data_IF_592120720892
#
_entry.id   IF_592120720892
#
_cell.length_a   1.000
_cell.length_b   1.000
_cell.length_c   1.000
_cell.angle_alpha   90.00
_cell.angle_beta   90.00
_cell.angle_gamma   90.00
#
_symmetry.space_group_name_H-M   'P 1'
#
loop_
_entity.id
_entity.type
_entity.pdbx_description
1 polymer ?
#
# COMPACT_ATOMS: atom_id res chain seq x y z
N UNK A 1 12.70 -1.66 -20.96
CA UNK A 1 12.71 -2.36 -20.08
C UNK A 1 11.63 -2.45 -19.15
N UNK A 2 11.51 -3.41 -18.26
CA UNK A 2 10.30 -4.16 -17.28
C UNK A 2 9.79 -3.24 -16.55
N UNK A 3 8.77 -3.24 -16.04
CA UNK A 3 8.54 -2.63 -14.27
C UNK A 3 9.40 -2.87 -13.62
N UNK A 4 9.68 -2.38 -12.51
CA UNK A 4 10.29 -2.58 -11.21
C UNK A 4 9.36 -4.22 -10.97
N UNK A 5 10.04 -5.11 -10.40
CA UNK A 5 9.16 -6.43 -9.99
C UNK A 5 7.85 -6.45 -8.93
N UNK A 6 7.96 -5.41 -7.84
CA UNK A 6 6.64 -5.02 -7.05
C UNK A 6 6.13 -4.64 -8.22
N UNK A 7 5.74 -3.69 -8.82
CA UNK A 7 4.78 -2.79 -9.79
C UNK A 7 4.11 -3.99 -10.40
N UNK A 8 5.28 -4.76 -11.19
CA UNK A 8 4.45 -5.91 -11.88
C UNK A 8 3.69 -7.30 -11.18
N UNK A 9 4.16 -7.48 -10.12
CA UNK A 9 3.13 -7.91 -9.11
C UNK A 9 1.92 -7.83 -9.15
N UNK A 10 2.19 -6.40 -8.40
CA UNK A 10 0.95 -5.54 -8.33
C UNK A 10 0.20 -5.27 -9.74
N UNK A 11 0.75 -5.27 -10.71
CA UNK A 11 -0.02 -5.37 -12.02
C UNK A 11 -0.97 -6.75 -12.25
N UNK A 12 -0.11 -7.94 -11.91
CA UNK A 12 -0.90 -9.09 -12.35
C UNK A 12 -2.15 -9.01 -11.43
N UNK A 13 -1.78 -9.03 -9.58
CA UNK A 13 -2.97 -9.21 -8.93
C UNK A 13 -4.12 -8.24 -9.30
N UNK A 14 -3.30 -7.17 -9.78
CA UNK A 14 -5.04 -6.15 -10.24
C UNK A 14 -5.57 -6.43 -11.08
N UNK A 15 -4.94 -7.29 -11.95
CA UNK A 15 -5.32 -7.83 -13.43
C UNK A 15 -6.38 -8.67 -12.95
N UNK A 16 -6.20 -9.60 -12.04
CA UNK A 16 -6.86 -11.17 -11.70
C UNK A 16 -8.65 -10.11 -10.60
N UNK A 17 -8.12 -8.82 -9.96
CA UNK A 17 -9.07 -8.18 -9.91
C UNK A 17 -10.09 -7.38 -10.77
N UNK A 18 -9.66 -7.22 -11.83
CA UNK A 18 -9.95 -6.65 -13.01
C UNK A 18 -10.33 -5.00 -12.75
N UNK A 19 -9.22 -4.40 -11.73
CA UNK A 19 -8.73 -3.51 -11.37
C UNK A 19 -7.61 -3.00 -11.79
N UNK A 20 -6.57 -3.14 -13.00
CA UNK A 20 -5.40 -3.52 -13.23
C UNK A 20 -5.18 -2.14 -14.10
N UNK A 21 -4.38 -1.03 -13.54
CA UNK A 21 -3.96 0.13 -14.06
C UNK A 21 -2.98 -0.09 -15.81
N UNK A 22 -2.53 -1.39 -15.92
CA UNK A 22 -1.39 -1.16 -17.02
C UNK A 22 -2.04 -1.92 -17.99
N UNK A 23 -3.42 -2.95 -17.76
CA UNK A 23 -3.92 -3.66 -18.58
C UNK A 23 -4.58 -2.81 -19.62
N UNK A 24 -4.92 -3.09 -20.65
CA UNK A 24 -6.05 -2.30 -21.48
C UNK A 24 -7.54 -2.43 -21.62
N UNK A 25 -8.59 -1.46 -21.42
CA UNK A 25 -9.94 -1.22 -21.14
C UNK A 25 -10.65 -2.45 -21.82
N UNK A 26 -10.86 -3.44 -21.48
CA UNK A 26 -12.00 -4.37 -21.58
C UNK A 26 -12.86 -4.80 -21.11
N UNK A 27 -14.12 -5.13 -21.89
CA UNK A 27 -15.24 -5.76 -21.74
C UNK A 27 -14.93 -6.79 -20.13
N UNK A 28 -13.82 -7.37 -20.21
CA UNK A 28 -13.87 -8.51 -19.65
C UNK A 28 -13.05 -7.89 -18.12
N UNK A 29 -12.15 -7.11 -18.76
CA UNK A 29 -11.43 -6.24 -17.27
C UNK A 29 -12.77 -6.16 -16.15
N UNK A 30 -14.06 -5.03 -16.92
CA UNK A 30 -14.89 -4.34 -16.61
C UNK A 30 -15.95 -5.15 -16.01
N UNK A 31 -16.06 -6.50 -16.60
CA UNK A 31 -16.88 -7.41 -15.79
C UNK A 31 -16.19 -7.92 -14.66
N UNK A 32 -14.90 -8.42 -14.32
CA UNK A 32 -13.93 -8.87 -13.27
C UNK A 32 -13.95 -7.61 -12.11
N UNK A 33 -14.11 -6.72 -12.44
CA UNK A 33 -14.10 -5.55 -11.54
C UNK A 33 -15.59 -5.16 -11.04
N UNK A 34 -16.83 -5.20 -11.60
CA UNK A 34 -17.66 -5.81 -11.10
C UNK A 34 -18.04 -6.67 -10.15
N UNK A 35 -17.51 -8.14 -10.67
CA UNK A 35 -17.88 -9.00 -9.73
C UNK A 35 -17.04 -9.29 -8.72
N UNK A 36 -15.45 -8.58 -8.21
CA UNK A 36 -15.00 -8.03 -7.30
C UNK A 36 -15.74 -7.58 -6.58
N UNK A 37 -16.18 -6.30 -7.11
CA UNK A 37 -16.65 -5.10 -6.38
C UNK A 37 -18.03 -5.95 -5.26
N UNK A 38 -18.56 -6.18 -6.17
CA UNK A 38 -20.34 -7.33 -5.84
C UNK A 38 -19.86 -8.41 -4.47
N UNK A 39 -18.98 -8.52 -4.93
CA UNK A 39 -17.84 -10.40 -3.71
C UNK A 39 -17.77 -9.15 -2.53
N UNK A 40 -16.92 -8.14 -2.43
CA UNK A 40 -16.66 -7.07 -1.46
C UNK A 40 -17.77 -6.72 -0.77
N UNK A 41 -18.34 -6.31 -1.76
CA UNK A 41 -19.82 -5.50 -0.72
C UNK A 41 -20.60 -6.68 -0.04
N UNK A 42 -21.11 -8.03 -0.39
CA UNK A 42 -21.38 -9.26 -0.05
C UNK A 42 -20.96 -9.54 1.12
N UNK A 43 -19.70 -9.62 2.08
CA UNK A 43 -19.26 -9.69 3.16
C UNK A 43 -19.87 -9.04 3.85
N UNK A 44 -19.98 -7.74 4.16
CA UNK A 44 -20.34 -6.51 5.19
C UNK A 44 -21.86 -6.46 5.01
N UNK A 45 -22.46 -6.92 4.37
CA UNK A 45 -24.13 -7.37 4.38
C UNK A 45 -25.01 -8.08 4.75
N UNK A 46 -23.47 -9.23 4.74
CA UNK A 46 -24.22 -10.23 5.61
C UNK A 46 -23.87 -10.23 7.01
N UNK A 47 -22.66 -9.70 7.35
CA UNK A 47 -22.49 -9.29 8.71
C UNK A 47 -23.51 -8.59 9.25
N UNK A 48 -23.82 -7.16 8.56
CA UNK A 48 -24.50 -6.33 8.90
C UNK A 48 -26.20 -7.14 9.06
N UNK A 49 -26.25 -8.01 7.93
CA UNK A 49 -27.91 -8.93 8.29
C UNK A 49 -28.08 -9.66 9.41
N UNK A 50 -26.80 -10.23 9.90
CA UNK A 50 -26.58 -11.03 11.13
C UNK A 50 -27.16 -10.33 12.27
N UNK A 51 -25.95 -9.29 12.43
CA UNK A 51 -26.33 -7.79 13.29
C UNK A 51 -27.74 -7.26 13.52
N UNK A 52 -28.40 -6.95 12.24
CA UNK A 52 -29.82 -6.45 12.59
C UNK A 52 -30.57 -7.91 13.23
N UNK A 53 -30.59 -8.95 12.69
CA UNK A 53 -31.18 -10.12 12.94
C UNK A 53 -30.78 -10.64 14.57
N UNK A 54 -29.95 -10.30 15.19
CA UNK A 54 -29.76 -10.26 16.90
C UNK A 54 -30.12 -9.38 18.04
N UNK A 55 -31.34 -9.81 18.64
CA UNK A 55 -31.84 -9.38 19.89
C UNK A 55 -30.81 -9.11 20.79
N UNK A 56 -30.28 -7.37 21.05
CA UNK A 56 -29.50 -6.94 21.91
C UNK A 56 -27.90 -7.53 21.85
N UNK A 57 -27.36 -6.67 20.90
CA UNK A 57 -26.18 -6.59 20.62
C UNK A 57 -25.36 -6.15 21.66
N UNK A 58 -23.76 -6.86 21.71
CA UNK A 58 -23.07 -6.02 22.89
C UNK A 58 -22.19 -5.11 22.24
N UNK A 59 -21.51 -4.23 23.26
CA UNK A 59 -20.18 -3.50 22.38
C UNK A 59 -19.28 -4.17 21.68
N UNK A 60 -19.00 -5.30 22.01
CA UNK A 60 -17.87 -5.80 21.10
C UNK A 60 -18.22 -6.37 20.17
N UNK A 61 -19.34 -6.98 19.59
CA UNK A 61 -20.11 -7.58 18.39
C UNK A 61 -20.29 -6.14 17.73
N UNK A 62 -20.25 -5.41 18.41
CA UNK A 62 -20.86 -3.80 17.26
C UNK A 62 -19.29 -3.46 16.79
N UNK A 63 -18.13 -3.70 17.57
CA UNK A 63 -16.41 -3.24 17.06
C UNK A 63 -16.24 -4.70 16.14
N UNK A 64 -16.54 -5.52 16.45
CA UNK A 64 -16.54 -6.47 15.12
C UNK A 64 -17.20 -6.38 13.95
N UNK A 65 -18.07 -5.98 14.42
CA UNK A 65 -18.85 -5.38 13.00
C UNK A 65 -18.51 -4.40 12.02
N UNK A 66 -17.84 -3.13 12.85
CA UNK A 66 -17.39 -2.20 12.15
C UNK A 66 -15.96 -2.28 11.49
N UNK A 67 -15.13 -3.16 12.62
CA UNK A 67 -13.81 -3.42 11.50
C UNK A 67 -14.12 -4.48 10.77
N UNK A 68 -14.82 -5.39 10.14
CA UNK A 68 -14.94 -5.80 8.89
C UNK A 68 -15.48 -4.90 7.90
N UNK A 69 -16.76 -4.04 8.21
CA UNK A 69 -17.10 -2.84 7.30
C UNK A 69 -15.51 -2.16 6.92
N UNK A 70 -14.95 -1.72 7.81
CA UNK A 70 -13.34 -0.89 7.59
C UNK A 70 -12.51 -1.74 6.58
N UNK A 71 -12.42 -2.73 6.90
CA UNK A 71 -11.29 -3.49 6.28
C UNK A 71 -12.15 -3.67 5.20
N UNK A 72 -12.98 -4.26 4.74
CA UNK A 72 -13.81 -4.76 3.24
C UNK A 72 -14.05 -3.10 2.18
N UNK A 73 -14.80 -1.88 3.26
CA UNK A 73 -13.89 -0.77 2.62
C UNK A 73 -12.91 -0.58 1.86
N UNK A 74 -11.82 -0.64 2.83
CA UNK A 74 -10.77 -0.22 2.36
C UNK A 74 -10.02 -1.15 0.67
N UNK A 75 -9.92 -2.43 1.36
CA UNK A 75 -10.19 -2.90 -0.34
C UNK A 75 -10.78 -2.74 -1.22
N UNK A 76 -12.24 -2.33 -1.09
CA UNK A 76 -13.18 -1.38 -2.00
C UNK A 76 -12.81 -0.12 -2.66
N UNK A 77 -12.26 0.46 -1.55
CA UNK A 77 -11.73 1.87 -2.11
C UNK A 77 -10.72 1.87 -3.06
N UNK A 78 -9.73 1.08 -2.60
CA UNK A 78 -8.39 0.72 -3.16
C UNK A 78 -8.51 -0.08 -4.42
N UNK A 79 -9.41 -0.70 -5.00
CA UNK A 79 -9.49 -1.52 -5.98
C UNK A 79 -10.03 -0.73 -6.81
N UNK A 80 -11.30 0.22 -6.39
CA UNK A 80 -11.72 1.02 -7.10
C UNK A 80 -11.10 2.53 -7.60
N UNK A 81 -10.17 2.83 -6.68
CA UNK A 81 -9.05 4.16 -7.19
C UNK A 81 -8.19 3.47 -8.25
N UNK A 82 -7.61 2.03 -8.23
CA UNK A 82 -6.93 1.64 -9.08
C UNK A 82 -7.66 1.86 -10.69
N UNK A 83 -9.09 1.49 -10.45
CA UNK A 83 -9.67 1.45 -11.78
C UNK A 83 -10.06 2.46 -12.30
N UNK A 84 -10.34 3.32 -11.57
CA UNK A 84 -10.94 4.62 -11.58
C UNK A 84 -9.81 5.55 -12.42
N UNK A 85 -8.68 5.75 -12.09
CA UNK A 85 -7.43 6.67 -11.93
C UNK A 85 -6.47 5.59 -12.86
N UNK A 86 -6.73 4.54 -13.39
CA UNK A 86 -5.62 3.37 -14.40
C UNK A 86 -5.00 4.37 -14.87
N UNK A 87 -5.66 5.20 -15.47
CA UNK A 87 -4.88 5.75 -16.62
C UNK A 87 -3.42 7.01 -16.13
N UNK A 88 -3.93 7.48 -14.86
CA UNK A 88 -2.88 8.39 -13.94
C UNK A 88 -2.24 7.44 -13.31
N UNK A 89 -2.19 6.42 -12.93
CA UNK A 89 -1.31 5.29 -12.19
C UNK A 89 -0.40 4.26 -13.50
N UNK A 90 -1.36 4.28 -14.61
CA UNK A 90 -0.04 3.96 -15.66
C UNK A 90 1.12 5.04 -16.03
N UNK A 91 0.75 6.46 -15.80
CA UNK A 91 1.48 6.92 -16.08
C UNK A 91 2.29 7.29 -15.22
N UNK A 92 2.26 7.31 -13.70
CA UNK A 92 3.44 7.43 -13.04
C UNK A 92 4.09 5.62 -13.30
N UNK A 93 3.43 4.44 -13.80
CA UNK A 93 4.46 3.47 -13.56
C UNK A 93 5.40 4.07 -14.92
N UNK A 94 5.12 4.77 -16.24
CA UNK A 94 5.99 4.28 -16.97
C UNK A 94 7.02 5.36 -16.70
N UNK A 95 6.42 6.79 -15.98
CA UNK A 95 7.93 7.74 -15.84
C UNK A 95 8.88 7.32 -14.45
N UNK A 96 8.28 6.27 -13.77
CA UNK A 96 9.52 4.93 -13.00
C UNK A 96 10.14 4.45 -13.56
N UNK A 97 9.85 3.90 -14.81
CA UNK A 97 10.57 3.01 -15.57
C UNK A 97 11.62 3.92 -16.70
N UNK A 98 10.81 5.34 -17.35
CA UNK A 98 11.70 5.57 -18.51
C UNK A 98 12.19 7.20 -17.92
N UNK A 99 11.93 7.68 -16.66
CA UNK A 99 12.77 8.88 -15.93
C UNK A 99 13.59 8.88 -14.82
N UNK A 100 12.84 7.49 -14.39
CA UNK A 100 14.15 7.09 -13.10
C UNK A 100 15.41 6.89 -13.23
N UNK A 101 16.46 7.49 -12.53
CA UNK A 101 17.83 7.46 -12.32
C UNK A 101 18.28 5.12 -12.13
N UNK A 102 18.84 4.94 -13.16
CA UNK A 102 18.82 3.44 -12.77
C UNK A 102 19.63 3.49 -11.46
N UNK A 103 19.28 2.23 -10.54
CA UNK A 103 19.76 2.61 -8.88
C UNK A 103 20.83 2.03 -8.82
N UNK A 104 22.07 2.14 -8.28
CA UNK A 104 23.27 1.77 -7.95
C UNK A 104 23.84 0.59 -7.34
N UNK A 105 22.64 -0.01 -6.61
CA UNK A 105 22.25 -1.21 -5.77
C UNK A 105 20.97 -1.80 -6.05
N UNK A 106 20.87 -1.95 -7.24
CA UNK A 106 19.43 -2.81 -7.84
C UNK A 106 18.68 -3.92 -7.12
N UNK A 107 19.97 -4.68 -7.38
CA UNK A 107 19.88 -5.85 -6.97
C UNK A 107 19.58 -6.59 -5.87
N UNK A 108 20.31 -5.49 -4.51
CA UNK A 108 19.91 -5.08 -2.92
C UNK A 108 18.64 -4.46 -3.05
N UNK A 109 18.09 -3.71 -3.54
CA UNK A 109 16.91 -3.09 -3.28
C UNK A 109 15.64 -3.90 -3.37
N UNK A 110 15.92 -4.58 -4.86
CA UNK A 110 14.88 -5.68 -5.50
C UNK A 110 14.76 -6.74 -4.31
N UNK A 111 15.84 -7.32 -3.93
CA UNK A 111 15.90 -8.27 -2.49
C UNK A 111 15.15 -8.00 -1.55
N UNK A 112 15.47 -6.77 -1.22
CA UNK A 112 14.77 -6.07 0.15
C UNK A 112 13.62 -5.90 0.27
N UNK A 113 13.22 -5.08 -0.60
CA UNK A 113 11.50 -4.96 -0.95
C UNK A 113 11.02 -6.28 -1.44
N UNK A 114 11.10 -6.99 -2.38
CA UNK A 114 10.65 -8.09 -1.92
C UNK A 114 10.40 -9.25 -0.95
N UNK A 115 11.41 -9.32 -0.18
CA UNK A 115 11.33 -9.82 1.36
C UNK A 115 10.18 -8.56 2.15
N UNK A 116 10.41 -7.90 2.18
CA UNK A 116 9.23 -6.56 3.11
C UNK A 116 8.14 -6.90 2.02
N UNK A 117 7.88 -7.13 0.57
CA UNK A 117 6.76 -7.46 0.39
C UNK A 117 5.78 -8.53 0.36
N UNK A 118 6.85 -9.76 0.76
CA UNK A 118 6.51 -11.20 1.29
C UNK A 118 6.13 -11.13 2.65
N UNK A 119 6.65 -10.76 3.58
CA UNK A 119 6.23 -10.44 4.65
C UNK A 119 4.82 -9.59 5.27
N UNK A 120 4.59 -8.35 4.05
CA UNK A 120 3.51 -8.09 4.58
C UNK A 120 1.97 -8.41 4.02
N UNK A 121 2.62 -9.22 2.93
CA UNK A 121 1.63 -10.05 2.11
C UNK A 121 1.34 -11.66 3.09
N UNK A 122 2.42 -12.10 3.78
CA UNK A 122 1.86 -13.49 4.48
C UNK A 122 1.44 -12.83 5.89
N UNK A 123 1.79 -11.87 6.58
CA UNK A 123 1.06 -11.00 7.65
C UNK A 123 -0.21 -10.93 7.65
N UNK A 124 -0.92 -9.90 6.25
CA UNK A 124 -2.27 -9.97 6.14
C UNK A 124 -2.37 -11.06 5.13
N UNK A 125 -2.37 -12.00 4.41
CA UNK A 125 -3.17 -13.51 4.20
C UNK A 125 -3.47 -14.07 5.70
N UNK A 126 -2.57 -14.35 7.01
CA UNK A 126 -2.12 -14.80 8.13
C UNK A 126 -3.76 -14.49 8.73
N UNK A 127 -3.46 -12.66 8.71
CA UNK A 127 -4.72 -12.24 9.46
C UNK A 127 -5.91 -12.41 9.12
N UNK A 128 -6.49 -12.51 7.34
CA UNK A 128 -7.66 -13.30 7.07
C UNK A 128 -7.72 -14.49 7.06
N UNK A 129 -6.81 -15.38 6.95
CA UNK A 129 -6.81 -16.70 7.13
C UNK A 129 -7.72 -16.97 8.92
N UNK A 130 -7.19 -16.45 9.91
CA UNK A 130 -7.03 -16.27 11.17
C UNK A 130 -8.99 -16.02 11.43
N UNK A 131 -9.16 -14.84 10.20
CA UNK A 131 -10.75 -14.34 10.74
C UNK A 131 -11.41 -15.72 9.99
N UNK A 132 -11.16 -15.92 8.69
CA UNK A 132 -11.89 -17.20 8.38
C UNK A 132 -12.22 -18.86 9.13
N UNK A 133 -11.00 -18.88 9.84
CA UNK A 133 -11.01 -20.35 10.46
C UNK A 133 -11.62 -20.21 11.51
N UNK A 134 -11.93 -19.14 12.19
CA UNK A 134 -13.33 -19.27 13.05
C UNK A 134 -14.86 -19.56 12.37
N UNK A 135 -14.48 -19.44 11.47
CA UNK A 135 -16.15 -19.86 10.64
C UNK A 135 -16.11 -21.37 10.83
N UNK A 136 -15.27 -22.00 10.28
CA UNK A 136 -14.82 -23.52 10.13
C UNK A 136 -14.71 -24.04 11.67
N UNK A 137 -13.80 -23.38 12.76
CA UNK A 137 -13.81 -23.85 13.92
C UNK A 137 -15.42 -23.92 14.57
N UNK A 138 -15.95 -22.62 14.69
CA UNK A 138 -16.88 -22.24 15.28
C UNK A 138 -18.63 -22.55 14.51
N UNK A 139 -18.31 -22.45 13.49
CA UNK A 139 -19.53 -22.11 12.76
C UNK A 139 -20.05 -20.74 12.26
N UNK A 140 -20.94 -20.53 11.56
CA UNK A 140 -21.90 -18.95 11.21
C UNK A 140 -22.17 -18.66 12.32
N UNK A 141 -22.54 -18.81 13.23
CA UNK A 141 -23.54 -18.18 14.44
C UNK A 141 -22.12 -17.17 15.08
N UNK A 142 -21.50 -17.98 15.54
CA UNK A 142 -19.80 -17.35 15.92
C UNK A 142 -18.85 -16.69 15.32
N UNK A 143 -19.12 -17.00 13.64
CA UNK A 143 -18.18 -16.22 12.91
C UNK A 143 -19.07 -14.56 12.65
N UNK A 144 -19.98 -14.36 12.84
CA UNK A 144 -20.94 -13.13 12.87
C UNK A 144 -21.60 -13.06 11.42
N UNK A 145 -21.75 -13.82 10.60
CA UNK A 145 -22.12 -13.65 9.21
C UNK A 145 -23.52 -14.49 9.23
N UNK A 146 -24.29 -14.07 8.31
CA UNK A 146 -25.38 -14.33 7.79
C UNK A 146 -25.35 -15.32 7.10
N UNK A 147 -25.88 -16.69 7.06
CA UNK A 147 -25.90 -17.41 5.96
C UNK A 147 -27.72 -17.99 6.08
N UNK A 148 -28.29 -18.09 4.43
CA UNK A 148 -30.00 -18.33 4.33
C UNK A 148 -29.91 -19.70 4.77
N UNK A 149 -30.78 -20.18 5.13
CA UNK A 149 -31.25 -21.41 5.49
C UNK A 149 -30.92 -22.46 4.36
N UNK A 150 -31.37 -21.84 3.23
CA UNK A 150 -31.65 -22.52 1.82
C UNK A 150 -29.99 -22.90 1.16
N UNK A 151 -29.02 -22.51 1.51
CA UNK A 151 -28.15 -22.12 1.04
C UNK A 151 -27.14 -23.03 1.18
N UNK A 152 -26.22 -23.86 0.84
CA UNK A 152 -25.70 -24.80 1.21
C UNK A 152 -24.41 -24.14 2.06
N UNK A 153 -24.19 -25.14 2.91
CA UNK A 153 -23.08 -24.93 4.33
C UNK A 153 -21.63 -24.65 3.71
N UNK A 154 -21.04 -25.84 2.55
CA UNK A 154 -20.03 -25.80 2.05
C UNK A 154 -19.54 -24.68 1.17
N UNK A 155 -20.93 -24.93 0.42
CA UNK A 155 -20.60 -23.63 -0.76
C UNK A 155 -20.81 -22.48 -0.27
N UNK A 156 -21.16 -21.78 0.58
CA UNK A 156 -21.02 -20.80 1.85
C UNK A 156 -19.57 -20.05 2.20
N UNK A 157 -19.01 -21.37 2.79
CA UNK A 157 -17.61 -21.45 2.75
C UNK A 157 -16.51 -21.03 2.12
N UNK A 158 -16.93 -21.60 1.08
CA UNK A 158 -16.07 -21.70 0.11
C UNK A 158 -16.17 -20.01 -0.82
N UNK A 159 -17.51 -19.28 -0.59
CA UNK A 159 -18.05 -17.84 -0.87
C UNK A 159 -17.15 -16.93 -0.11
N UNK A 160 -17.05 -17.28 1.17
CA UNK A 160 -16.35 -16.41 1.81
C UNK A 160 -15.17 -16.56 2.06
N UNK A 161 -14.08 -17.67 1.46
CA UNK A 161 -12.95 -18.07 1.42
C UNK A 161 -12.25 -17.04 0.16
N UNK A 162 -13.43 -17.30 -0.55
CA UNK A 162 -12.98 -16.23 -2.21
C UNK A 162 -13.07 -14.78 -2.02
N UNK A 163 -14.09 -14.48 -0.94
CA UNK A 163 -14.24 -12.94 -0.28
C UNK A 163 -13.24 -12.45 0.17
N UNK A 164 -12.68 -13.51 1.07
CA UNK A 164 -11.47 -12.72 1.94
C UNK A 164 -10.12 -12.64 0.80
N UNK A 165 -10.14 -13.79 -0.02
CA UNK A 165 -9.04 -13.86 -0.57
C UNK A 165 -8.75 -12.41 -1.47
N UNK A 166 -10.13 -12.14 -1.99
CA UNK A 166 -10.31 -10.92 -3.25
C UNK A 166 -9.97 -9.75 -2.31
N UNK A 167 -10.53 -9.76 -1.10
CA UNK A 167 -9.95 -8.18 -0.24
C UNK A 167 -8.85 -8.25 0.05
N UNK A 168 -7.79 -9.51 0.41
CA UNK A 168 -6.34 -9.39 1.11
C UNK A 168 -5.78 -8.92 -0.81
N UNK A 169 -6.28 -9.36 -1.72
CA UNK A 169 -5.54 -9.54 -2.78
C UNK A 169 -5.66 -7.50 -3.41
N UNK A 170 -6.66 -7.11 -2.91
CA UNK A 170 -7.04 -5.49 -3.44
C UNK A 170 -6.06 -4.78 -2.69
N UNK A 171 -6.26 -4.59 -1.28
CA UNK A 171 -5.77 -3.66 -0.49
C UNK A 171 -4.20 -4.14 -0.85
N UNK A 172 -3.60 -5.22 -0.44
CA UNK A 172 -2.55 -5.39 -0.74
C UNK A 172 -1.86 -4.99 -2.09
N UNK A 173 -2.20 -5.52 -3.64
CA UNK A 173 -1.87 -4.66 -4.50
C UNK A 173 -1.49 -3.00 -4.33
N UNK A 174 -2.68 -2.84 -4.04
CA UNK A 174 -2.36 -1.06 -3.47
C UNK A 174 -1.38 -0.78 -3.07
N UNK A 175 -1.29 -1.47 -2.02
CA UNK A 175 -0.44 -0.67 -0.65
C UNK A 175 0.93 -1.21 -1.35
N UNK A 176 1.36 -2.22 -1.59
CA UNK A 176 2.70 -2.35 -2.52
C UNK A 176 3.08 -1.74 -3.60
N UNK A 177 2.21 -1.13 -4.50
CA UNK A 177 2.14 0.03 -5.49
C UNK A 177 2.76 1.32 -4.74
N UNK A 178 1.89 1.47 -3.74
CA UNK A 178 2.30 3.20 -3.29
C UNK A 178 3.56 2.67 -2.78
N UNK A 179 3.90 1.69 -1.46
CA UNK A 179 5.50 1.34 -0.62
C UNK A 179 6.49 1.33 -1.97
N UNK A 180 5.85 0.38 -2.94
CA UNK A 180 7.32 0.86 -4.35
C UNK A 180 7.53 2.00 -4.75
N UNK A 181 6.51 2.27 -5.32
CA UNK A 181 6.50 3.78 -5.34
C UNK A 181 6.97 4.81 -4.88
N UNK A 182 6.73 4.51 -3.38
CA UNK A 182 7.84 5.78 -2.62
C UNK A 182 9.11 5.34 -2.11
N UNK A 183 9.57 3.63 -1.80
CA UNK A 183 10.97 3.39 -2.27
C UNK A 183 11.79 4.42 -3.30
N UNK A 184 11.16 3.87 -4.45
CA UNK A 184 11.55 4.23 -5.54
C UNK A 184 12.07 5.47 -5.36
N UNK A 185 11.01 6.51 -5.27
CA UNK A 185 11.33 8.10 -4.76
C UNK A 185 12.33 8.79 -3.97
N UNK A 186 11.97 7.55 -3.01
CA UNK A 186 13.27 7.78 -1.90
C UNK A 186 14.55 8.05 -1.77
N UNK A 187 14.74 7.30 -2.80
CA UNK A 187 16.21 6.82 -4.07
C UNK A 187 16.40 7.70 -4.84
N UNK A 188 15.62 8.01 -5.65
CA UNK A 188 15.83 8.70 -6.25
C UNK A 188 16.57 10.10 -5.70
N UNK A 189 15.54 10.76 -4.59
CA UNK A 189 16.06 11.85 -3.81
C UNK A 189 17.34 11.50 -2.82
N UNK A 190 17.72 10.76 -2.16
CA UNK A 190 18.98 10.37 -2.15
C UNK A 190 20.15 10.41 -3.07
N UNK A 191 20.06 9.79 -4.15
CA UNK A 191 21.05 9.74 -5.04
C UNK A 191 21.02 11.41 -5.33
N UNK A 192 19.59 12.05 -5.84
CA UNK A 192 19.77 13.91 -5.73
C UNK A 192 20.46 14.49 -4.37
N UNK A 193 20.66 13.76 -3.68
CA UNK A 193 21.24 14.92 -2.43
C UNK A 193 22.72 14.56 -2.91
N UNK A 194 22.87 13.28 -3.22
CA UNK A 194 24.49 13.01 -3.72
C UNK A 194 24.95 13.63 -4.12
N UNK A 195 24.43 13.61 -5.22
CA UNK A 195 24.69 14.83 -6.49
C UNK A 195 24.72 16.13 -6.44
N UNK A 196 23.99 16.48 -5.83
CA UNK A 196 24.18 17.66 -5.37
C UNK A 196 25.38 18.18 -4.43
N UNK A 197 25.64 17.17 -3.23
CA UNK A 197 27.15 17.47 -2.56
C UNK A 197 28.09 17.19 -3.10
N UNK A 198 28.02 16.76 -3.81
CA UNK A 198 29.41 16.48 -5.02
C UNK A 198 29.16 17.21 -5.78
N UNK A 199 28.19 18.07 -6.40
CA UNK A 199 28.66 19.46 -6.96
C UNK A 199 29.46 20.97 -5.77
N UNK A 200 28.84 20.83 -4.80
CA UNK A 200 29.35 21.30 -3.70
C UNK A 200 30.85 21.46 -2.78
N UNK A 201 30.92 19.73 -3.27
CA UNK A 201 32.39 19.41 -2.75
C UNK A 201 33.28 20.35 -2.99
N UNK A 202 34.61 21.01 -1.95
CA UNK A 202 34.99 21.88 -2.27
C UNK A 202 36.44 21.48 -2.00
N UNK A 203 36.45 20.54 -2.90
CA UNK A 203 38.04 19.22 -3.14
C UNK A 203 38.18 19.82 -5.12
N UNK A 204 37.02 20.18 -5.25
CA UNK A 204 37.26 20.17 -6.67
C UNK A 204 37.07 21.69 -7.35
N UNK A 205 37.30 22.55 -5.96
CA UNK A 205 36.85 24.51 -6.49
C UNK A 205 37.74 24.71 -7.01
N UNK A 206 37.15 25.02 -8.56
CA UNK A 206 37.26 25.95 -9.79
C UNK A 206 35.70 26.76 -10.24
N UNK A 207 36.39 27.85 -8.84
CA UNK A 207 34.90 28.68 -9.38
C UNK A 207 34.25 28.47 -10.00
N UNK A 208 32.83 27.63 -9.60
CA UNK A 208 32.06 27.18 -11.03
C UNK A 208 30.92 28.57 -10.99
N UNK A 209 30.80 28.84 -12.32
CA UNK A 209 30.23 30.07 -12.59
C UNK A 209 28.88 29.77 -12.33
N UNK A 210 27.83 31.12 -12.15
CA UNK A 210 26.95 30.19 -11.54
C UNK A 210 25.91 30.11 -13.00
N UNK A 211 26.35 30.10 -13.86
CA UNK A 211 25.69 30.36 -14.94
C UNK A 211 26.07 28.45 -15.21
N UNK A 212 27.39 27.98 -15.19
CA UNK A 212 27.18 26.35 -15.28
C UNK A 212 26.85 25.52 -14.02
N UNK A 213 27.04 26.18 -12.93
CA UNK A 213 26.02 25.68 -11.61
C UNK A 213 24.57 25.49 -12.24
N UNK A 214 24.00 26.70 -12.72
CA UNK A 214 22.55 26.73 -13.04
C UNK A 214 22.03 25.95 -14.25
N UNK A 215 23.42 25.64 -14.98
CA UNK A 215 22.67 24.82 -16.01
C UNK A 215 23.06 23.06 -15.99
N UNK A 216 24.20 22.37 -14.66
CA UNK A 216 23.87 21.36 -14.54
C UNK A 216 22.87 21.28 -13.27
N UNK A 217 22.21 22.22 -12.66
CA UNK A 217 21.21 21.73 -11.52
C UNK A 217 19.84 22.20 -12.46
N UNK A 218 19.74 23.04 -13.63
CA UNK A 218 18.28 22.86 -14.69
C UNK A 218 18.94 21.31 -15.69
N UNK A 219 19.50 20.38 -15.86
CA UNK A 219 20.16 19.94 -16.53
C UNK A 219 19.55 18.36 -15.75
N UNK A 220 19.72 18.73 -14.54
CA UNK A 220 19.67 17.35 -13.33
C UNK A 220 18.07 17.10 -12.95
N UNK A 221 17.42 18.48 -12.99
CA UNK A 221 16.03 18.78 -12.93
C UNK A 221 15.20 18.64 -14.27
N UNK A 222 15.19 18.73 -15.44
CA UNK A 222 14.71 18.86 -16.52
C UNK A 222 14.97 17.55 -17.31
N UNK A 223 16.35 17.07 -17.54
CA UNK A 223 16.11 15.98 -18.30
C UNK A 223 16.01 14.36 -16.97
N UNK A 224 15.27 14.44 -16.33
CA UNK A 224 15.62 14.05 -14.93
C UNK A 224 13.95 13.00 -14.48
N UNK A 225 13.18 13.87 -14.60
CA UNK A 225 11.75 13.43 -14.46
C UNK A 225 10.97 14.45 -13.01
N UNK A 226 11.77 14.89 -12.16
CA UNK A 226 11.43 15.57 -10.97
C UNK A 226 9.95 16.37 -11.21
N UNK A 227 9.98 17.43 -12.14
CA UNK A 227 8.73 18.06 -12.60
C UNK A 227 7.82 17.43 -12.68
N UNK A 228 7.66 15.94 -13.57
CA UNK A 228 6.68 15.16 -13.32
C UNK A 228 6.49 14.39 -13.02
N UNK A 229 7.12 14.28 -11.79
CA UNK A 229 6.61 13.68 -10.30
C UNK A 229 6.00 14.29 -9.22
N UNK A 230 6.31 15.55 -9.06
CA UNK A 230 5.94 16.81 -8.04
C UNK A 230 4.54 16.99 -9.00
N UNK A 231 4.48 17.08 -9.87
CA UNK A 231 3.04 17.31 -10.49
C UNK A 231 2.11 16.30 -10.21
N UNK A 232 2.42 14.90 -10.60
CA UNK A 232 1.68 13.57 -10.47
C UNK A 232 1.28 13.81 -8.94
N UNK A 233 2.61 13.64 -8.24
CA UNK A 233 1.94 13.46 -6.89
C UNK A 233 0.91 14.31 -5.57
N UNK A 234 1.48 15.71 -6.70
CA UNK A 234 0.17 17.01 -5.90
C UNK A 234 -1.56 16.95 -6.49
N UNK A 235 -1.36 16.00 -7.99
CA UNK A 235 -2.56 15.75 -8.62
C UNK A 235 -3.59 14.58 -8.05
N UNK A 236 -3.16 14.09 -7.46
CA UNK A 236 -3.25 12.49 -6.91
C UNK A 236 -3.98 12.70 -5.33
N UNK A 237 -5.52 12.56 -4.98
CA UNK A 237 -6.21 11.99 -4.16
C UNK A 237 -5.31 10.81 -3.71
N UNK A 238 -4.43 9.97 -3.52
CA UNK A 238 -3.67 8.84 -3.39
C UNK A 238 -3.11 9.36 -1.69
N UNK A 239 -2.90 11.07 -1.81
CA UNK A 239 -2.20 11.12 -0.71
C UNK A 239 -3.00 11.66 0.50
N UNK A 240 -4.59 11.09 0.51
CA UNK A 240 -5.47 10.77 1.92
C UNK A 240 -5.12 10.21 2.21
N UNK A 241 -4.63 9.11 1.98
CA UNK A 241 -4.10 7.56 2.77
C UNK A 241 -2.77 7.96 2.40
N UNK A 242 -1.74 8.19 1.98
CA UNK A 242 -0.37 7.81 1.88
C UNK A 242 0.33 9.03 2.84
N UNK A 243 -0.83 10.40 3.44
CA UNK A 243 -0.47 11.10 4.23
C UNK A 243 -0.47 10.63 5.55
N UNK A 244 -1.12 9.63 6.00
CA UNK A 244 -1.02 8.83 7.32
C UNK A 244 0.06 7.96 7.20
N UNK A 245 0.84 7.40 6.19
CA UNK A 245 2.52 7.26 6.16
C UNK A 245 3.21 7.35 6.64
N UNK A 246 3.40 8.75 5.70
CA UNK A 246 4.41 10.27 5.70
C UNK A 246 4.55 10.80 6.88
N UNK A 247 2.98 11.31 7.34
CA UNK A 247 3.35 11.63 8.97
C UNK A 247 3.55 10.62 9.82
N UNK A 248 3.46 9.01 9.86
CA UNK A 248 4.37 8.50 10.43
C UNK A 248 5.58 8.52 10.50
N UNK A 249 6.23 8.53 9.11
CA UNK A 249 7.56 9.07 8.56
C UNK A 249 8.27 9.93 9.31
N UNK A 250 7.21 11.03 9.40
CA UNK A 250 7.92 12.23 9.68
C UNK A 250 7.65 12.29 11.35
N UNK A 251 7.14 12.20 11.79
CA UNK A 251 7.07 11.64 13.17
C UNK A 251 8.15 11.00 13.86
N UNK A 252 8.03 9.50 13.48
CA UNK A 252 9.59 8.89 13.52
C UNK A 252 10.72 9.54 13.28
N UNK A 253 11.15 9.93 12.51
CA UNK A 253 12.46 10.86 12.20
C UNK A 253 12.17 11.90 13.14
N UNK A 254 11.20 12.97 13.56
CA UNK A 254 11.02 14.08 14.38
C UNK A 254 11.23 13.58 16.22
N UNK A 255 10.50 11.94 16.46
CA UNK A 255 11.24 11.74 17.90
C UNK A 255 12.60 11.56 17.60
N UNK A 256 13.21 10.83 16.28
CA UNK A 256 14.42 11.06 16.64
C UNK A 256 15.74 11.66 17.03
N UNK A 257 15.02 13.07 16.38
CA UNK A 257 15.63 14.22 17.07
C UNK A 257 15.14 15.15 18.12
N UNK A 258 14.40 14.68 19.05
CA UNK A 258 13.66 14.84 20.31
C UNK A 258 14.00 13.86 21.23
N UNK A 259 14.50 12.35 20.72
CA UNK A 259 14.92 12.10 21.72
C UNK A 259 17.10 12.38 22.35
N UNK A 260 17.50 13.18 21.70
CA UNK A 260 18.70 13.97 21.88
C UNK A 260 18.55 15.28 22.52
N UNK A 261 16.78 15.89 22.91
CA UNK A 261 16.11 16.76 24.03
C UNK A 261 15.11 16.22 24.62
N UNK A 262 15.41 15.50 26.04
CA UNK A 262 14.51 14.68 25.91
C UNK A 262 13.33 15.74 26.84
N UNK A 263 11.79 14.91 26.08
CA UNK A 263 10.95 15.24 26.75
C UNK A 263 9.81 14.31 26.31
N UNK A 264 8.77 13.70 27.21
CA UNK A 264 8.18 12.40 27.42
C UNK A 264 6.24 12.72 26.92
N UNK A 265 6.22 12.22 26.09
CA UNK A 265 4.58 12.21 26.11
C UNK A 265 3.93 11.08 25.70
N UNK A 266 2.90 9.92 26.60
CA UNK A 266 2.22 9.16 26.53
C UNK A 266 0.84 9.42 26.21
N UNK A 267 0.95 8.79 25.31
CA UNK A 267 -0.37 8.06 24.96
C UNK A 267 -0.89 7.89 23.23
N UNK A 268 -0.70 6.85 23.32
CA UNK A 268 -0.97 6.28 21.88
C UNK A 268 -1.87 4.88 21.77
N UNK A 269 -2.94 4.70 21.08
CA UNK A 269 -3.90 4.15 20.56
C UNK A 269 -3.07 2.68 20.47
N UNK A 270 -4.20 1.86 21.09
CA UNK A 270 -3.73 0.45 20.88
C UNK A 270 -3.55 -0.70 19.88
N UNK A 271 -4.36 0.00 18.40
CA UNK A 271 -4.36 -0.42 17.18
C UNK A 271 -3.08 0.32 16.69
N UNK A 272 -2.51 1.30 16.59
CA UNK A 272 -1.73 1.50 16.63
C UNK A 272 -0.18 1.28 16.60
N UNK A 273 0.11 0.72 18.29
CA UNK A 273 1.15 -0.10 18.59
C UNK A 273 1.44 -1.07 18.06
N UNK A 274 0.50 -1.99 17.54
CA UNK A 274 0.48 -3.16 16.37
C UNK A 274 0.92 -2.58 15.19
N UNK A 275 0.62 -1.68 14.42
CA UNK A 275 1.49 -1.49 13.41
C UNK A 275 2.90 -0.75 14.10
N UNK A 276 3.14 -0.65 14.62
CA UNK A 276 4.65 0.15 15.30
C UNK A 276 5.72 -1.17 15.72
N UNK A 277 4.95 -1.96 16.23
CA UNK A 277 5.76 -3.53 16.78
C UNK A 277 6.37 -4.05 15.50
N UNK A 278 5.74 -3.65 14.37
CA UNK A 278 5.27 -4.79 12.87
C UNK A 278 6.87 -4.23 11.79
N UNK A 279 6.76 -2.65 12.80
CA UNK A 279 8.02 -2.29 11.60
C UNK A 279 9.11 -2.45 12.34
N UNK A 280 9.44 -2.41 13.58
CA UNK A 280 10.58 -2.39 14.34
C UNK A 280 11.80 -3.21 13.83
N UNK A 281 11.60 -4.76 13.52
CA UNK A 281 12.49 -5.48 13.31
C UNK A 281 13.12 -5.03 11.60
N UNK A 282 12.35 -4.52 10.79
CA UNK A 282 12.66 -3.74 9.27
C UNK A 282 13.83 -3.09 9.33
N UNK A 283 13.31 -1.75 10.47
CA UNK A 283 14.22 -0.61 10.81
C UNK A 283 15.54 -0.79 11.41
N UNK A 284 15.75 -2.19 11.99
CA UNK A 284 17.03 -2.39 12.95
C UNK A 284 17.83 -3.20 12.00
N UNK A 285 17.61 -3.76 10.87
CA UNK A 285 18.38 -4.72 10.00
C UNK A 285 18.89 -3.80 9.35
N UNK A 286 18.62 -2.80 8.54
CA UNK A 286 19.29 -1.45 8.28
C UNK A 286 20.35 -0.62 8.77
N UNK A 287 20.43 -0.83 9.90
CA UNK A 287 21.26 -0.21 10.71
C UNK A 287 22.58 -0.96 11.14
N UNK A 288 22.82 -2.61 10.83
CA UNK A 288 23.75 -3.05 11.12
C UNK A 288 24.30 -3.55 9.83
N UNK A 289 24.24 -2.80 8.95
CA UNK A 289 25.47 -2.98 7.45
C UNK A 289 25.78 -2.17 6.75
#
# INVERSE_FOLDING_TARGET
MPYYPDIEWSIQVCSILGSSPATNFTKMQVFRFLLTNCLLIGFPFLTFWNFVDKKGATLPEVVEVMSNFTTFFHALGKTTVMFFNRRKIKKLFDITKEEFWPLPDYERTIKSSRMGRNFYFGLSFSFSACAVAKLYIYGESKAGVYRPQWFPQQVFFVMIDIMYIYMTLGFNACDVTIRTILILLTTQFKMLNEELLTMFDSKNDTKVSRKVFKKRFKRCLLERGLRSIRQSILSNDLCIHAVNVCELIHNYGAQKYSTDFGESSSHWDSSLCCWLLLLQPWAETQQRG
#
